data_IF_157270561837
#
_entry.id   IF_157270561837
#
_cell.length_a   1.000
_cell.length_b   1.000
_cell.length_c   1.000
_cell.angle_alpha   90.00
_cell.angle_beta   90.00
_cell.angle_gamma   90.00
#
_symmetry.space_group_name_H-M   'P 1'
#
loop_
_entity.id
_entity.type
_entity.pdbx_description
1 polymer ?
#
# COMPACT_ATOMS: atom_id res chain seq x y z
N UNK A 1 42.91 -57.85 2.56
CA UNK A 1 44.76 -58.14 1.93
C UNK A 1 44.66 -57.35 1.04
N UNK A 2 45.47 -55.97 1.08
CA UNK A 2 45.62 -55.28 0.13
C UNK A 2 45.04 -53.45 0.07
N UNK A 3 44.95 -52.99 0.13
CA UNK A 3 46.63 -51.59 -0.64
C UNK A 3 45.38 -50.76 -0.71
N UNK A 4 45.50 -49.35 0.19
CA UNK A 4 46.25 -48.56 0.29
C UNK A 4 46.53 -47.05 -1.33
N UNK A 5 46.09 -46.45 -1.57
CA UNK A 5 46.45 -45.34 -2.90
C UNK A 5 45.89 -44.02 -1.69
N UNK A 6 46.84 -43.76 -1.29
CA UNK A 6 46.13 -41.79 -1.08
C UNK A 6 46.28 -40.91 -2.27
N UNK A 7 45.51 -40.22 -2.42
CA UNK A 7 45.65 -38.43 -3.45
C UNK A 7 45.77 -37.30 -2.15
N UNK A 8 46.04 -36.59 -3.18
CA UNK A 8 46.68 -35.63 -1.90
C UNK A 8 45.26 -34.52 -1.54
N UNK A 9 45.83 -33.62 -0.67
CA UNK A 9 45.11 -32.76 0.22
C UNK A 9 45.57 -31.72 -0.89
N UNK A 10 44.48 -30.65 -1.73
CA UNK A 10 44.07 -29.45 -2.42
C UNK A 10 43.70 -28.73 -0.95
N UNK A 11 44.68 -27.84 -0.28
CA UNK A 11 43.66 -26.46 0.16
C UNK A 11 43.84 -25.73 -0.46
N UNK A 12 42.58 -24.94 -1.27
CA UNK A 12 41.67 -24.24 -1.50
C UNK A 12 42.14 -22.58 -0.36
N UNK A 13 42.90 -22.29 0.10
CA UNK A 13 42.85 -21.01 0.36
C UNK A 13 42.43 -19.77 -0.28
N UNK A 14 41.27 -19.05 -0.41
CA UNK A 14 40.37 -17.94 -1.37
C UNK A 14 40.22 -17.08 -0.26
N UNK A 15 40.50 -16.28 -0.16
CA UNK A 15 40.30 -14.22 0.21
C UNK A 15 39.11 -13.99 0.41
N UNK A 16 38.81 -13.36 1.39
CA UNK A 16 38.05 -12.60 2.00
C UNK A 16 37.63 -11.65 1.17
N UNK A 17 35.97 -11.39 0.58
CA UNK A 17 35.84 -9.67 0.93
C UNK A 17 34.15 -10.40 1.46
N UNK A 18 34.00 -9.82 2.41
CA UNK A 18 32.41 -8.85 2.59
C UNK A 18 31.71 -7.99 1.76
N UNK A 19 31.14 -8.26 1.05
CA UNK A 19 30.57 -6.73 0.29
C UNK A 19 28.96 -7.16 -0.22
N UNK A 20 28.13 -7.39 0.64
CA UNK A 20 27.01 -6.83 0.73
C UNK A 20 26.48 -5.48 0.71
N UNK A 21 26.87 -5.20 0.11
CA UNK A 21 26.73 -3.59 -0.48
C UNK A 21 25.25 -3.15 -0.21
N UNK A 22 24.56 -2.61 0.63
CA UNK A 22 23.32 -1.92 1.04
C UNK A 22 23.21 -1.57 -0.87
N UNK A 23 22.44 -2.28 -1.62
CA UNK A 23 21.77 -1.29 -2.91
C UNK A 23 20.43 -0.84 -2.53
N UNK A 24 20.83 0.42 -2.56
CA UNK A 24 19.30 1.20 -1.94
C UNK A 24 18.39 0.90 -2.78
N UNK A 25 16.99 1.40 -1.88
CA UNK A 25 15.71 1.39 -2.19
C UNK A 25 15.02 2.53 -3.08
N UNK A 26 16.69 2.87 -3.30
CA UNK A 26 16.01 3.95 -4.81
C UNK A 26 15.96 3.65 -6.18
N UNK A 27 16.00 2.64 -6.67
CA UNK A 27 15.45 2.00 -7.86
C UNK A 27 14.19 1.68 -7.95
N UNK A 28 12.89 1.39 -6.81
CA UNK A 28 11.93 1.12 -6.66
C UNK A 28 10.88 1.98 -6.23
N UNK A 29 11.51 3.18 -5.17
CA UNK A 29 11.01 4.41 -5.36
C UNK A 29 10.70 5.47 -6.34
N UNK A 30 11.47 5.03 -7.46
CA UNK A 30 11.09 5.70 -8.78
C UNK A 30 10.54 5.37 -9.39
N UNK A 31 10.15 3.95 -9.47
CA UNK A 31 8.97 3.59 -10.40
C UNK A 31 7.67 3.88 -9.70
N UNK A 32 7.49 4.11 -8.08
CA UNK A 32 6.08 4.95 -8.26
C UNK A 32 6.37 6.18 -8.62
N UNK A 33 6.98 7.10 -8.58
CA UNK A 33 7.39 8.80 -8.95
C UNK A 33 7.28 9.00 -10.33
N UNK A 34 7.71 7.73 -11.06
CA UNK A 34 7.26 8.44 -12.74
C UNK A 34 5.66 7.47 -13.00
N UNK A 35 5.68 6.60 -12.24
CA UNK A 35 3.87 7.08 -11.90
C UNK A 35 2.96 7.45 -11.17
N UNK A 36 3.33 8.11 -10.95
CA UNK A 36 2.75 9.29 -9.83
C UNK A 36 1.82 10.41 -10.94
N UNK A 37 0.52 9.83 -11.38
CA UNK A 37 -0.67 10.84 -11.23
C UNK A 37 -1.75 11.29 -10.61
N UNK A 38 -2.43 12.31 -10.43
CA UNK A 38 -3.55 12.85 -9.37
C UNK A 38 -4.47 12.64 -10.83
N UNK A 39 -5.43 11.28 -10.50
CA UNK A 39 -7.02 11.69 -11.19
C UNK A 39 -7.72 12.34 -10.59
N UNK A 40 -8.79 13.41 -11.25
CA UNK A 40 -10.23 13.50 -10.96
C UNK A 40 -10.68 12.98 -9.85
N UNK A 41 -10.91 14.00 -8.81
CA UNK A 41 -12.09 13.23 -7.91
C UNK A 41 -12.98 12.78 -7.92
N UNK A 42 -13.42 11.22 -8.14
CA UNK A 42 -14.91 11.02 -8.32
C UNK A 42 -15.68 10.89 -7.23
N UNK A 43 -17.12 11.02 -7.46
CA UNK A 43 -18.59 11.44 -6.64
C UNK A 43 -18.27 10.28 -5.10
N UNK A 44 -17.68 8.80 -5.32
CA UNK A 44 -17.62 8.15 -4.74
C UNK A 44 -16.85 7.67 -3.34
N UNK A 45 -15.84 8.73 -4.25
CA UNK A 45 -14.50 8.65 -3.27
C UNK A 45 -14.67 9.46 -2.07
N UNK A 46 -15.05 10.85 -2.90
CA UNK A 46 -15.71 11.98 -1.67
C UNK A 46 -16.30 11.34 -0.19
N UNK A 47 -17.60 10.89 -1.24
CA UNK A 47 -18.56 10.06 -0.20
C UNK A 47 -17.76 9.20 0.79
N UNK A 48 -17.02 8.68 0.50
CA UNK A 48 -16.54 7.44 1.15
C UNK A 48 -15.58 8.24 2.02
N UNK A 49 -14.96 9.46 1.35
CA UNK A 49 -13.95 9.93 3.10
C UNK A 49 -14.80 10.28 4.14
N UNK A 50 -16.06 10.78 3.48
CA UNK A 50 -17.17 11.97 3.79
C UNK A 50 -17.85 10.74 5.11
N UNK A 51 -17.84 9.45 4.91
CA UNK A 51 -18.33 8.26 5.46
C UNK A 51 -17.78 7.73 6.69
N UNK A 52 -16.26 7.90 6.03
CA UNK A 52 -15.38 7.50 7.51
C UNK A 52 -14.95 8.74 8.55
N UNK A 53 -15.10 9.86 7.96
CA UNK A 53 -14.65 10.96 8.76
C UNK A 53 -15.69 10.95 9.82
N UNK A 54 -17.21 10.49 8.95
CA UNK A 54 -18.32 10.87 10.35
C UNK A 54 -18.00 9.50 11.18
N UNK A 55 -17.87 8.52 10.58
CA UNK A 55 -17.83 7.29 11.37
C UNK A 55 -16.90 7.52 12.65
N UNK A 56 -15.54 7.99 12.18
CA UNK A 56 -14.75 8.68 13.26
C UNK A 56 -15.18 9.31 14.14
N UNK A 57 -16.27 10.68 13.82
CA UNK A 57 -16.42 11.88 14.58
C UNK A 57 -17.47 11.17 15.59
N UNK A 58 -18.54 10.39 15.40
CA UNK A 58 -19.53 9.14 15.79
C UNK A 58 -18.83 8.78 17.49
N UNK A 59 -17.47 8.18 17.05
CA UNK A 59 -16.62 7.78 18.63
C UNK A 59 -16.32 8.68 18.72
N UNK A 60 -16.20 9.75 19.11
CA UNK A 60 -15.52 10.71 19.30
C UNK A 60 -13.69 11.04 18.66
N UNK A 61 -13.50 10.42 17.66
CA UNK A 61 -12.45 10.04 17.08
C UNK A 61 -12.33 11.97 16.31
N UNK A 62 -10.94 12.88 16.06
CA UNK A 62 -10.69 13.66 15.10
C UNK A 62 -11.07 12.83 13.69
N UNK A 63 -11.50 13.76 12.74
CA UNK A 63 -11.96 13.67 11.64
C UNK A 63 -10.29 13.59 10.95
N UNK A 64 -9.81 13.15 9.84
CA UNK A 64 -8.49 13.01 8.93
C UNK A 64 -8.73 14.05 8.19
N UNK A 65 -7.41 14.49 7.66
CA UNK A 65 -7.32 15.79 6.88
C UNK A 65 -7.01 14.88 5.12
N UNK A 66 -7.97 15.10 4.23
CA UNK A 66 -7.19 14.58 2.74
C UNK A 66 -6.07 14.87 2.64
N UNK A 67 -4.99 14.51 1.32
CA UNK A 67 -3.79 14.56 1.42
C UNK A 67 -3.63 13.89 -0.64
N UNK A 68 -3.66 15.37 -1.23
CA UNK A 68 -3.14 14.53 -2.82
C UNK A 68 -2.47 13.85 -3.02
N UNK A 69 -1.28 13.60 -2.14
CA UNK A 69 -0.02 12.72 -2.63
C UNK A 69 -0.63 11.50 -2.01
N UNK A 70 -1.30 11.21 -1.18
CA UNK A 70 -1.91 9.97 -0.61
C UNK A 70 -2.90 9.26 -2.06
N UNK A 71 -3.66 10.19 -2.14
CA UNK A 71 -4.69 9.77 -3.38
C UNK A 71 -3.41 9.25 -4.66
N UNK A 72 -2.42 9.70 -5.22
CA UNK A 72 -2.16 9.77 -6.29
C UNK A 72 -1.25 8.32 -5.84
N UNK A 73 -0.73 7.66 -4.96
CA UNK A 73 -0.30 6.74 -4.56
C UNK A 73 -1.33 5.51 -3.72
N UNK A 74 -2.41 6.03 -3.87
CA UNK A 74 -3.73 5.08 -3.71
C UNK A 74 -3.99 4.58 -5.15
N UNK A 75 -3.76 5.98 -6.00
CA UNK A 75 -3.92 5.62 -7.46
C UNK A 75 -3.42 4.42 -8.47
N UNK A 76 -2.19 4.89 -7.96
CA UNK A 76 -1.31 3.55 -8.85
C UNK A 76 -1.68 2.12 -8.00
N UNK A 77 -2.05 1.96 -6.76
CA UNK A 77 -2.31 0.12 -6.41
C UNK A 77 -3.96 0.45 -6.80
N UNK A 78 -4.69 0.80 -6.96
CA UNK A 78 -5.85 0.62 -7.98
C UNK A 78 -5.72 0.26 -8.95
N UNK A 79 -5.33 1.53 -9.98
CA UNK A 79 -4.92 1.14 -11.30
C UNK A 79 -4.47 -0.32 -11.41
N UNK A 80 -3.23 -0.50 -11.04
CA UNK A 80 -2.73 -1.77 -10.58
C UNK A 80 -3.51 -3.07 -10.69
N UNK A 81 -4.49 -3.02 -9.56
CA UNK A 81 -5.65 -3.95 -9.36
C UNK A 81 -6.33 -3.96 -10.20
N UNK A 82 -7.17 -3.07 -11.12
CA UNK A 82 -8.00 -3.04 -12.60
C UNK A 82 -7.58 -3.81 -13.59
N UNK A 83 -5.73 -3.45 -13.70
CA UNK A 83 -5.12 -3.76 -15.23
C UNK A 83 -4.43 -5.44 -14.62
N UNK A 84 -4.72 -5.86 -13.81
CA UNK A 84 -4.46 -7.17 -13.87
C UNK A 84 -5.62 -7.91 -13.19
N UNK A 85 -6.56 -7.28 -13.09
CA UNK A 85 -7.90 -8.08 -12.71
C UNK A 85 -8.05 -8.73 -11.26
N UNK A 86 -7.32 -8.07 -10.02
CA UNK A 86 -6.72 -9.31 -9.18
C UNK A 86 -7.40 -7.84 -7.98
N UNK A 87 -7.79 -8.40 -6.57
CA UNK A 87 -7.86 -7.79 -5.31
C UNK A 87 -6.19 -8.03 -4.77
N UNK A 88 -5.54 -7.23 -4.24
CA UNK A 88 -4.25 -7.57 -3.18
C UNK A 88 -3.76 -6.59 -2.19
N UNK A 89 -2.95 -6.72 -1.56
CA UNK A 89 -2.32 -5.77 -1.17
C UNK A 89 -0.60 -5.74 -1.65
N UNK A 90 -0.34 -5.96 -3.55
CA UNK A 90 0.78 -6.37 -3.55
C UNK A 90 1.45 -4.93 -3.21
N UNK A 91 2.67 -5.35 -2.94
CA UNK A 91 4.06 -4.69 -2.98
C UNK A 91 3.85 -2.82 -1.95
N UNK A 92 2.53 -2.76 -1.02
CA UNK A 92 2.70 -2.31 0.09
C UNK A 92 3.82 -1.66 0.80
N UNK A 93 4.70 -2.68 1.22
CA UNK A 93 5.62 -1.56 1.90
C UNK A 93 6.58 -0.41 0.67
N UNK A 94 6.52 -0.91 -0.54
CA UNK A 94 6.49 -0.20 -1.00
C UNK A 94 6.06 1.49 -1.50
N UNK A 95 4.78 1.45 -1.14
CA UNK A 95 3.87 2.09 -0.92
C UNK A 95 3.67 3.20 0.48
N UNK A 96 4.44 2.35 1.08
CA UNK A 96 4.36 2.61 2.47
C UNK A 96 5.99 3.32 3.01
N UNK A 97 7.06 3.18 2.57
CA UNK A 97 8.17 3.73 2.61
C UNK A 97 8.41 4.99 1.28
N UNK A 98 7.49 4.95 0.07
CA UNK A 98 7.53 6.37 -0.38
C UNK A 98 6.54 7.33 0.44
N UNK A 99 5.58 7.41 0.79
CA UNK A 99 4.55 8.23 2.01
C UNK A 99 5.81 7.79 3.20
N UNK A 100 6.48 7.62 3.95
CA UNK A 100 7.53 8.01 4.97
C UNK A 100 8.26 8.81 3.91
N UNK A 101 8.89 8.78 2.98
CA UNK A 101 9.92 9.41 2.58
C UNK A 101 9.30 11.17 2.06
N UNK A 102 8.01 11.04 1.44
CA UNK A 102 7.86 11.84 0.99
C UNK A 102 6.52 12.81 0.95
N UNK A 103 5.51 12.56 2.02
CA UNK A 103 4.75 12.71 3.12
C UNK A 103 4.39 12.20 4.16
N UNK A 104 6.74 12.92 4.83
CA UNK A 104 6.10 13.13 6.31
C UNK A 104 5.70 11.60 7.15
N UNK A 105 5.22 10.81 6.86
CA UNK A 105 3.89 9.88 7.24
C UNK A 105 5.34 8.84 8.22
N UNK A 106 4.93 8.43 9.52
CA UNK A 106 5.39 7.99 10.70
C UNK A 106 4.74 6.69 10.68
N UNK A 107 3.62 6.76 9.82
CA UNK A 107 2.97 5.29 10.20
C UNK A 107 2.04 5.11 9.23
N UNK A 108 1.90 4.17 8.01
CA UNK A 108 1.26 4.07 6.82
C UNK A 108 0.18 2.67 7.04
N UNK A 109 -1.02 2.31 6.62
CA UNK A 109 -1.86 1.76 6.37
C UNK A 109 -2.54 1.85 5.47
N UNK A 110 -3.28 0.33 5.23
CA UNK A 110 -4.15 0.46 3.62
C UNK A 110 -5.67 0.01 4.11
N UNK A 111 -6.29 0.04 2.83
CA UNK A 111 -7.60 -0.85 2.90
C UNK A 111 -7.61 -0.97 1.54
N UNK A 112 -8.23 -2.01 1.51
CA UNK A 112 -8.70 -2.51 -0.29
C UNK A 112 -10.24 -3.46 -0.42
N UNK A 113 -10.96 -3.36 -1.48
CA UNK A 113 -12.30 -3.51 -1.25
C UNK A 113 -12.23 -3.76 -3.07
N UNK A 114 -13.48 -4.32 -3.31
CA UNK A 114 -13.85 -4.77 -5.10
C UNK A 114 -15.21 -5.31 -5.16
N UNK A 115 -16.01 -4.87 -6.27
CA UNK A 115 -17.07 -5.10 -6.62
C UNK A 115 -18.36 -4.32 -5.60
N UNK A 116 -17.89 -3.52 -4.52
CA UNK A 116 -19.15 -2.62 -3.98
C UNK A 116 -19.49 -2.07 -5.14
N UNK A 117 -20.85 -1.17 -5.06
CA UNK A 117 -21.36 -0.07 -5.98
C UNK A 117 -21.89 0.97 -5.44
N UNK A 118 -21.86 0.63 -4.12
CA UNK A 118 -22.17 2.62 -3.51
C UNK A 118 -20.92 2.59 -2.23
N UNK A 119 -20.57 4.19 -1.77
CA UNK A 119 -19.61 4.48 -0.77
C UNK A 119 -20.40 3.66 0.54
N UNK A 120 -21.99 3.90 0.68
CA UNK A 120 -21.88 3.16 2.08
C UNK A 120 -22.15 1.68 1.99
N UNK A 121 -21.83 0.96 1.40
CA UNK A 121 -22.11 -0.23 0.77
C UNK A 121 -19.95 -0.65 1.51
N UNK A 122 -19.31 -0.08 1.14
CA UNK A 122 -17.70 -0.14 0.70
C UNK A 122 -17.79 -0.25 2.37
N UNK A 123 -17.57 1.06 2.69
CA UNK A 123 -17.40 1.83 3.83
C UNK A 123 -18.31 0.46 5.41
N UNK A 124 -19.28 0.09 5.16
CA UNK A 124 -20.12 -0.67 6.19
C UNK A 124 -19.76 -2.27 5.74
N UNK A 125 -18.66 -2.33 4.64
CA UNK A 125 -18.29 -3.87 4.33
C UNK A 125 -16.95 -3.94 5.37
N UNK A 126 -16.21 -2.95 5.26
CA UNK A 126 -15.00 -2.42 6.03
C UNK A 126 -15.11 -1.97 7.69
N UNK A 127 -16.06 -2.04 7.58
CA UNK A 127 -16.68 -1.40 9.36
C UNK A 127 -16.87 -2.96 9.82
N UNK A 128 -17.12 -3.81 9.48
CA UNK A 128 -17.48 -5.16 9.62
C UNK A 128 -16.44 -6.19 9.50
N UNK A 129 -15.28 -5.62 8.94
CA UNK A 129 -14.12 -6.52 9.19
C UNK A 129 -13.10 -5.72 10.42
N UNK A 130 -13.23 -6.99 11.32
CA UNK A 130 -11.62 -6.33 12.50
C UNK A 130 -10.52 -5.22 12.14
N UNK A 131 -10.11 -6.21 10.88
CA UNK A 131 -8.71 -5.50 10.51
C UNK A 131 -9.36 -4.36 9.86
N UNK A 132 -9.80 -4.21 8.74
CA UNK A 132 -10.30 -2.65 8.41
C UNK A 132 -10.64 -1.59 8.93
N UNK A 133 -12.04 -2.52 9.88
CA UNK A 133 -12.22 -1.25 10.98
C UNK A 133 -11.03 -0.45 11.50
N UNK A 134 -10.31 -1.08 12.17
CA UNK A 134 -8.59 -0.71 12.82
C UNK A 134 -7.91 0.58 12.03
N UNK A 135 -7.81 0.00 11.11
CA UNK A 135 -7.41 1.26 10.00
C UNK A 135 -7.95 2.34 10.26
N UNK A 136 -9.67 2.51 10.11
CA UNK A 136 -10.49 3.75 10.34
C UNK A 136 -10.40 4.22 11.44
N UNK A 137 -10.39 3.37 12.25
CA UNK A 137 -10.87 4.12 13.62
C UNK A 137 -8.95 4.03 14.61
N UNK A 138 -8.17 3.84 13.42
CA UNK A 138 -6.60 4.29 13.61
C UNK A 138 -6.24 5.71 14.07
N UNK A 139 -4.95 5.45 15.33
CA UNK A 139 -4.33 7.12 15.38
C UNK A 139 -3.92 7.75 13.96
N UNK A 140 -4.32 8.35 12.87
CA UNK A 140 -4.18 9.17 11.91
C UNK A 140 -4.47 10.37 11.84
N UNK A 141 -3.57 10.83 11.02
CA UNK A 141 -4.24 12.37 10.57
C UNK A 141 -4.63 12.92 9.33
N UNK A 142 -4.26 11.74 8.35
CA UNK A 142 -4.36 12.28 6.72
C UNK A 142 -5.04 10.70 5.99
N UNK A 143 -5.51 10.70 5.08
CA UNK A 143 -6.12 10.30 4.67
C UNK A 143 -6.48 10.20 3.01
N UNK A 144 -6.22 9.35 2.32
CA UNK A 144 -7.31 9.47 0.78
C UNK A 144 -7.59 8.22 0.51
N UNK A 145 -7.89 7.95 -0.94
CA UNK A 145 -8.71 6.96 -1.38
C UNK A 145 -8.89 7.03 -2.89
N UNK A 146 -8.34 6.24 -3.77
CA UNK A 146 -8.72 5.76 -5.27
C UNK A 146 -9.48 4.95 -5.76
N UNK A 147 -10.76 4.83 -6.35
CA UNK A 147 -11.69 4.09 -6.77
C UNK A 147 -11.91 4.22 -8.56
N UNK A 148 -11.63 3.05 -9.08
CA UNK A 148 -12.02 2.73 -10.62
C UNK A 148 -11.99 1.64 -10.89
N UNK A 149 -13.29 1.74 -12.24
CA UNK A 149 -14.28 0.76 -12.56
C UNK A 149 -13.17 -0.03 -13.35
N UNK A 150 -13.08 -1.34 -13.45
CA UNK A 150 -13.06 -2.31 -14.98
C UNK A 150 -13.92 -1.97 -15.86
N UNK A 151 -13.42 -2.69 -17.05
CA UNK A 151 -14.23 -2.59 -18.03
C UNK A 151 -15.52 -3.40 -17.88
N UNK A 152 -15.94 -4.30 -16.64
CA UNK A 152 -17.84 -4.60 -16.48
C UNK A 152 -18.15 -3.81 -15.60
N UNK A 153 -17.69 -2.64 -15.44
CA UNK A 153 -18.11 -1.48 -14.65
C UNK A 153 -17.98 -1.85 -12.59
N UNK A 154 -16.77 -3.05 -12.57
CA UNK A 154 -16.57 -3.30 -10.67
C UNK A 154 -15.86 -2.85 -10.38
N UNK A 155 -15.99 -1.98 -9.42
CA UNK A 155 -14.87 -0.88 -8.96
C UNK A 155 -13.70 -2.17 -7.89
N UNK A 156 -13.32 -1.05 -7.78
CA UNK A 156 -11.89 -1.44 -7.38
C UNK A 156 -11.50 -0.51 -6.12
N UNK A 157 -11.28 -0.56 -5.01
CA UNK A 157 -10.91 0.24 -4.33
C UNK A 157 -9.46 0.16 -3.49
N UNK A 158 -8.48 1.35 -3.59
CA UNK A 158 -7.63 1.51 -1.89
C UNK A 158 -7.48 2.82 -1.58
N UNK A 159 -7.84 2.21 -0.36
CA UNK A 159 -7.86 3.96 0.79
C UNK A 159 -6.48 3.90 1.79
N UNK A 160 -5.89 4.77 1.77
CA UNK A 160 -4.58 5.02 2.44
C UNK A 160 -4.60 5.55 3.73
N UNK A 161 -4.29 5.39 4.92
CA UNK A 161 -4.42 6.26 6.02
C UNK A 161 -2.50 6.58 6.41
N UNK A 162 -2.27 7.70 6.88
CA UNK A 162 -1.36 8.18 6.89
C UNK A 162 -1.36 8.96 8.65
N UNK A 163 -0.24 8.68 9.60
CA UNK A 163 0.11 9.15 10.99
C UNK A 163 1.57 9.71 10.46
N UNK A 164 1.26 11.45 10.68
CA UNK A 164 2.14 12.72 10.56
C UNK A 164 2.53 13.30 12.20
#
# INVERSE_FOLDING_TARGET
MNFLTKLPLVAIVAFFCFSCTTESNDYEVNDIELSLTTPETKTIEVEILDLINNHRLDMGLNALSDMTLVKSVAFTHTDYMVDNNVVSHANFYKRSDYLKANAGATKVTENVAYGYSSAESVVKAWLKSDAHRANMEGDFTNFDLAAEQNAEGKWYYTNIFIKK
#
